data_IF_341901355031
#
_entry.id   IF_341901355031
#
_cell.length_a   1.000
_cell.length_b   1.000
_cell.length_c   1.000
_cell.angle_alpha   90.00
_cell.angle_beta   90.00
_cell.angle_gamma   90.00
#
_symmetry.space_group_name_H-M   'P 1'
#
loop_
_entity.id
_entity.type
_entity.pdbx_description
1 polymer ?
#
# COMPACT_ATOMS: atom_id res chain seq x y z
N UNK A 1 -12.17 -5.17 -7.75
CA UNK A 1 -11.50 -4.38 -6.29
C UNK A 1 -10.88 -3.31 -6.59
N UNK A 2 -10.72 -2.20 -5.44
CA UNK A 2 -10.04 -0.94 -6.06
C UNK A 2 -9.60 -0.49 -4.42
N UNK A 3 -8.43 0.29 -4.43
CA UNK A 3 -7.61 0.61 -3.25
C UNK A 3 -8.97 1.51 -2.48
N UNK A 4 -8.19 1.84 -0.87
CA UNK A 4 -9.26 3.08 -0.23
C UNK A 4 -9.36 4.31 -0.77
N UNK A 5 -8.75 4.48 -1.61
CA UNK A 5 -9.22 6.05 -2.07
C UNK A 5 -9.33 6.19 -3.42
N UNK A 6 -9.51 5.07 -4.12
CA UNK A 6 -9.78 5.38 -5.81
C UNK A 6 -11.18 5.51 -6.43
N UNK A 7 -10.63 6.26 -7.15
CA UNK A 7 -11.83 7.04 -8.39
C UNK A 7 -12.14 6.51 -9.23
N UNK A 8 -13.46 6.60 -10.03
CA UNK A 8 -14.05 5.91 -10.80
C UNK A 8 -13.26 6.30 -12.36
N UNK A 9 -13.36 5.65 -13.08
CA UNK A 9 -12.90 6.23 -14.56
C UNK A 9 -14.21 7.45 -15.50
N UNK A 10 -13.34 8.20 -15.81
CA UNK A 10 -11.98 8.23 -16.75
C UNK A 10 -10.58 8.31 -16.26
N UNK A 11 -11.04 8.17 -14.68
CA UNK A 11 -9.69 8.83 -14.03
C UNK A 11 -9.32 7.27 -12.71
N UNK A 12 -8.56 7.67 -12.44
CA UNK A 12 -7.59 6.61 -11.11
C UNK A 12 -6.79 7.29 -9.88
N UNK A 13 -6.71 6.75 -9.56
CA UNK A 13 -5.25 6.48 -8.31
C UNK A 13 -3.94 6.00 -8.33
N UNK A 14 -2.78 6.93 -8.09
CA UNK A 14 -2.01 6.07 -7.95
C UNK A 14 -1.01 6.18 -6.63
N UNK A 15 -0.45 5.17 -6.29
CA UNK A 15 -0.21 5.14 -4.39
C UNK A 15 1.24 5.82 -4.40
N UNK A 16 1.47 6.37 -3.93
CA UNK A 16 3.31 6.29 -3.38
C UNK A 16 3.38 6.63 -1.80
N UNK A 17 4.18 6.55 -1.31
CA UNK A 17 5.06 6.82 -0.15
C UNK A 17 6.28 7.65 -0.13
N UNK A 18 6.61 8.20 1.43
CA UNK A 18 7.72 8.83 1.19
C UNK A 18 9.34 7.92 1.56
N UNK A 19 9.11 6.91 1.53
CA UNK A 19 9.96 6.20 2.00
C UNK A 19 9.57 4.57 1.16
N UNK A 20 10.81 4.22 1.47
CA UNK A 20 10.53 2.37 0.27
C UNK A 20 9.85 1.27 1.60
N UNK A 21 10.54 1.65 2.95
CA UNK A 21 9.93 1.14 4.01
C UNK A 21 8.48 1.46 3.82
N UNK A 22 8.22 2.21 3.80
CA UNK A 22 6.44 2.74 4.35
C UNK A 22 5.57 2.08 3.13
N UNK A 23 5.95 2.11 1.61
CA UNK A 23 5.49 1.29 0.61
C UNK A 23 5.54 -0.20 0.31
N UNK A 24 6.75 -0.62 0.92
CA UNK A 24 6.36 -2.16 1.53
C UNK A 24 5.57 -2.33 2.24
N UNK A 25 5.72 -1.56 3.45
CA UNK A 25 4.61 -2.01 4.40
C UNK A 25 2.96 -1.96 3.96
N UNK A 26 3.12 -1.10 3.34
CA UNK A 26 1.61 -1.47 3.08
C UNK A 26 1.12 -2.24 1.78
N UNK A 27 2.00 -2.72 1.48
CA UNK A 27 2.12 -3.91 0.13
C UNK A 27 1.99 -5.21 1.37
N UNK A 28 3.08 -5.00 1.82
CA UNK A 28 3.26 -6.74 2.89
C UNK A 28 2.03 -7.12 4.32
N UNK A 29 2.07 -5.91 4.67
CA UNK A 29 1.42 -5.22 6.14
C UNK A 29 0.11 -5.98 6.26
N UNK A 30 -0.68 -6.30 5.01
CA UNK A 30 -2.01 -7.19 5.43
C UNK A 30 -1.59 -8.62 5.64
N UNK A 31 -1.05 -9.11 5.09
CA UNK A 31 -0.29 -10.40 5.06
C UNK A 31 0.51 -10.93 6.56
N UNK A 32 1.17 -10.10 6.43
CA UNK A 32 2.02 -10.23 7.73
C UNK A 32 1.15 -9.69 9.28
N UNK A 33 0.43 -9.06 8.79
CA UNK A 33 -0.53 -8.78 10.35
C UNK A 33 -1.55 -10.13 10.57
N UNK A 34 -1.94 -11.12 9.14
CA UNK A 34 -2.21 -11.83 9.14
C UNK A 34 -1.76 -12.89 9.79
N UNK A 35 -0.93 -13.26 9.03
CA UNK A 35 -0.07 -14.80 9.06
C UNK A 35 1.75 -14.54 9.98
N UNK A 36 1.91 -13.28 10.54
CA UNK A 36 3.13 -12.88 10.92
C UNK A 36 4.74 -13.29 9.66
N UNK A 37 4.10 -13.94 8.89
CA UNK A 37 4.99 -13.85 7.54
C UNK A 37 4.76 -13.55 6.10
N UNK A 38 6.01 -13.36 5.32
CA UNK A 38 5.38 -12.93 4.40
C UNK A 38 6.21 -13.88 2.99
N UNK A 39 5.70 -14.55 2.12
CA UNK A 39 6.01 -14.98 1.13
C UNK A 39 7.06 -14.48 0.28
N UNK A 40 8.31 -15.57 0.28
CA UNK A 40 9.14 -14.77 -1.00
C UNK A 40 8.94 -14.48 -1.73
N UNK A 41 8.42 -15.56 -2.89
CA UNK A 41 7.80 -15.61 -4.32
C UNK A 41 7.04 -14.24 -4.42
N UNK A 42 6.02 -13.24 -3.33
CA UNK A 42 5.61 -12.52 -3.26
C UNK A 42 6.72 -10.88 -3.45
N UNK A 43 7.65 -11.05 -2.85
CA UNK A 43 8.42 -10.25 -2.53
C UNK A 43 9.89 -10.14 -3.93
N UNK A 44 9.70 -11.70 -4.39
CA UNK A 44 10.73 -11.84 -5.10
C UNK A 44 10.84 -10.70 -7.22
N UNK A 45 9.34 -11.18 -7.18
CA UNK A 45 9.22 -10.44 -8.39
C UNK A 45 8.67 -9.13 -8.45
N UNK A 46 9.00 -8.04 -7.41
CA UNK A 46 8.68 -7.02 -7.09
C UNK A 46 9.68 -5.93 -6.87
N UNK A 47 9.68 -4.71 -7.26
CA UNK A 47 10.42 -3.63 -7.23
C UNK A 47 9.49 -2.45 -6.16
N UNK A 48 10.71 -1.81 -5.54
CA UNK A 48 10.08 -0.46 -5.09
C UNK A 48 10.34 0.92 -6.29
N UNK A 49 9.39 1.58 -6.64
CA UNK A 49 9.58 2.53 -7.69
C UNK A 49 10.61 3.79 -6.76
N UNK A 50 11.20 4.53 -7.59
CA UNK A 50 11.09 5.97 -6.87
C UNK A 50 10.59 6.95 -8.11
N UNK A 51 9.71 7.73 -7.54
CA UNK A 51 8.51 8.42 -8.84
C UNK A 51 8.81 10.24 -8.35
N UNK A 52 9.45 10.60 -9.09
CA UNK A 52 9.77 11.88 -8.93
C UNK A 52 8.07 12.99 -10.04
N UNK A 53 7.62 13.77 -9.11
CA UNK A 53 6.66 15.07 -9.21
C UNK A 53 6.95 16.05 -10.01
N UNK A 54 7.17 16.09 -11.22
CA UNK A 54 7.51 16.88 -12.13
C UNK A 54 6.66 18.12 -12.14
N UNK A 55 5.67 18.36 -11.26
CA UNK A 55 4.40 19.38 -10.93
C UNK A 55 4.25 19.47 -9.49
N UNK A 56 4.28 20.32 -8.65
CA UNK A 56 3.62 20.41 -7.74
C UNK A 56 1.89 19.69 -7.28
N UNK A 57 1.45 19.18 -6.74
CA UNK A 57 -0.10 18.54 -7.08
C UNK A 57 -0.88 19.08 -5.63
N UNK A 58 -1.85 19.90 -5.72
CA UNK A 58 -2.45 19.94 -4.43
C UNK A 58 -3.12 18.78 -4.31
N UNK A 59 -3.21 18.63 -3.11
CA UNK A 59 -3.50 17.28 -2.24
C UNK A 59 -4.02 17.70 -0.68
N UNK A 60 -4.91 17.34 -0.51
CA UNK A 60 -6.07 17.01 0.91
C UNK A 60 -5.07 16.46 2.11
N UNK A 61 -4.41 17.15 2.75
CA UNK A 61 -3.74 16.89 4.07
C UNK A 61 -4.49 16.51 4.88
N UNK A 62 -4.94 14.38 5.23
CA UNK A 62 -5.51 14.35 5.98
C UNK A 62 -5.07 14.29 7.72
N UNK A 63 -3.58 14.30 7.55
CA UNK A 63 -2.79 14.76 9.18
C UNK A 63 -3.25 15.85 9.94
N UNK A 64 -4.04 16.76 9.33
CA UNK A 64 -3.97 18.66 9.76
C UNK A 64 -4.79 18.30 10.93
N UNK A 65 -5.07 18.96 12.29
CA UNK A 65 -5.67 19.27 12.85
C UNK A 65 -7.39 19.69 12.36
N UNK A 66 -7.18 20.64 11.69
CA UNK A 66 -7.82 21.24 10.80
C UNK A 66 -8.96 20.39 10.19
N UNK A 67 -8.65 19.01 9.88
CA UNK A 67 -9.37 17.98 8.92
C UNK A 67 -10.67 17.64 9.92
N UNK A 68 -10.71 17.89 11.10
CA UNK A 68 -11.82 17.35 12.37
C UNK A 68 -12.80 18.53 11.78
N UNK A 69 -12.82 19.70 11.59
CA UNK A 69 -14.08 20.88 11.46
C UNK A 69 -14.82 19.98 9.87
N UNK A 70 -14.21 18.66 9.69
CA UNK A 70 -14.73 18.49 8.32
C UNK A 70 -15.48 17.02 8.48
N UNK A 71 -15.51 16.57 10.06
CA UNK A 71 -15.60 15.50 10.32
C UNK A 71 -15.02 13.94 10.05
N UNK A 72 -13.75 14.37 9.67
CA UNK A 72 -12.53 13.91 9.00
C UNK A 72 -11.64 13.27 10.42
N UNK A 73 -11.68 11.81 10.17
CA UNK A 73 -10.90 11.13 11.61
C UNK A 73 -10.00 10.45 10.82
N UNK A 74 -8.89 9.85 11.28
CA UNK A 74 -7.92 8.77 11.26
C UNK A 74 -8.43 7.80 10.68
N UNK A 75 -9.57 7.23 11.20
CA UNK A 75 -10.52 6.38 10.59
C UNK A 75 -10.90 6.33 9.39
N UNK A 76 -10.54 7.37 8.15
CA UNK A 76 -11.01 7.31 6.71
C UNK A 76 -9.67 6.67 6.56
N UNK A 77 -8.44 6.53 6.99
CA UNK A 77 -7.22 6.14 6.30
C UNK A 77 -7.04 4.58 6.83
N UNK A 78 -8.06 4.19 7.61
CA UNK A 78 -8.05 2.81 8.60
C UNK A 78 -9.06 1.98 8.05
N UNK A 79 -10.04 2.28 7.85
CA UNK A 79 -11.13 1.59 7.93
C UNK A 79 -11.30 0.20 6.36
N UNK A 80 -11.79 -0.63 7.10
CA UNK A 80 -11.94 -1.42 5.97
C UNK A 80 -13.54 -1.35 5.11
N UNK A 81 -14.22 -0.39 5.07
CA UNK A 81 -15.20 -0.24 4.41
C UNK A 81 -15.05 0.78 3.19
N UNK A 82 -13.91 0.75 2.10
CA UNK A 82 -13.93 1.46 1.21
C UNK A 82 -14.68 2.58 0.27
N UNK A 83 -16.43 2.05 0.45
CA UNK A 83 -17.06 2.96 -0.11
C UNK A 83 -17.18 4.30 0.61
N UNK A 84 -16.85 4.31 1.89
CA UNK A 84 -16.96 5.43 2.56
C UNK A 84 -15.28 6.41 2.04
N UNK A 85 -14.27 5.90 2.02
CA UNK A 85 -12.98 6.87 1.66
C UNK A 85 -12.96 7.15 0.40
N UNK A 86 -13.45 6.31 -0.44
CA UNK A 86 -13.24 6.26 -2.23
C UNK A 86 -14.99 7.15 -2.19
N UNK A 87 -15.79 7.52 -1.63
CA UNK A 87 -16.61 8.52 -1.75
C UNK A 87 -15.99 10.32 -1.42
N UNK A 88 -15.01 10.15 -0.59
CA UNK A 88 -14.23 11.20 -0.37
C UNK A 88 -13.16 11.22 -1.28
N UNK A 89 -12.38 10.60 -1.88
CA UNK A 89 -11.68 10.80 -2.74
C UNK A 89 -12.34 11.31 -4.17
N UNK A 90 -13.40 10.77 -4.47
CA UNK A 90 -14.32 11.72 -5.24
C UNK A 90 -14.87 13.20 -4.96
N UNK A 91 -14.95 13.19 -3.67
CA UNK A 91 -15.68 14.54 -3.19
C UNK A 91 -14.24 15.80 -3.57
N UNK A 92 -13.34 14.86 -2.77
CA UNK A 92 -11.70 15.86 -3.67
C UNK A 92 -11.03 15.87 -4.63
N UNK A 93 -11.49 15.11 -5.49
CA UNK A 93 -11.00 15.07 -7.05
C UNK A 93 -11.95 16.23 -7.39
N UNK A 94 -13.55 16.30 -6.81
CA UNK A 94 -14.23 17.48 -7.83
C UNK A 94 -14.03 18.41 -7.25
N UNK A 95 -13.37 18.86 -6.10
CA UNK A 95 -13.31 20.01 -5.31
C UNK A 95 -11.72 20.56 -6.11
N UNK A 96 -11.50 20.10 -6.92
CA UNK A 96 -10.01 20.33 -7.50
C UNK A 96 -8.88 19.88 -6.43
N UNK A 97 -8.77 19.16 -5.63
CA UNK A 97 -7.33 18.21 -5.34
C UNK A 97 -7.13 17.46 -5.91
N UNK A 98 -5.70 17.17 -6.17
CA UNK A 98 -4.96 16.22 -7.46
C UNK A 98 -4.43 14.78 -6.69
N UNK A 99 -4.95 14.90 -5.04
CA UNK A 99 -4.45 13.40 -4.12
C UNK A 99 -5.18 13.53 -2.97
N UNK A 100 -4.65 12.88 -1.97
CA UNK A 100 -4.56 12.71 -0.56
C UNK A 100 -3.68 12.43 -0.24
N UNK A 101 -3.06 13.64 0.90
CA UNK A 101 -1.39 12.93 1.88
C UNK A 101 -2.23 12.54 3.13
N UNK A 102 -1.74 11.30 3.10
CA UNK A 102 -2.63 10.42 4.33
C UNK A 102 -1.81 10.01 5.32
N UNK A 103 -1.89 9.35 6.75
CA UNK A 103 -1.19 8.17 7.09
C UNK A 103 -1.55 6.98 6.93
N UNK A 104 -0.33 6.06 6.38
CA UNK A 104 -0.58 4.29 5.84
C UNK A 104 -1.00 3.74 7.06
N UNK A 105 -1.46 2.78 7.14
CA UNK A 105 -2.12 1.74 7.94
C UNK A 105 -1.31 0.92 8.98
N UNK A 106 -0.25 0.79 7.88
CA UNK A 106 0.55 -0.11 8.37
C UNK A 106 1.86 0.15 8.71
N UNK A 107 1.74 1.73 9.30
CA UNK A 107 3.24 2.78 9.44
C UNK A 107 2.62 4.22 10.00
N UNK A 108 3.46 3.76 11.44
CA UNK A 108 3.30 5.21 11.80
C UNK A 108 4.16 6.13 12.00
N UNK A 109 4.14 6.55 13.20
CA UNK A 109 4.88 8.35 13.42
C UNK A 109 5.20 9.50 12.25
N UNK A 110 6.14 9.09 11.56
CA UNK A 110 6.41 10.23 10.62
C UNK A 110 5.81 9.82 9.08
N UNK A 111 5.85 8.35 8.76
CA UNK A 111 5.53 7.62 7.87
C UNK A 111 4.33 8.49 6.91
N UNK A 112 4.27 8.71 5.58
CA UNK A 112 3.04 9.08 4.86
C UNK A 112 2.64 8.90 3.44
N UNK A 113 2.12 8.54 2.89
CA UNK A 113 1.43 8.51 1.85
C UNK A 113 0.67 9.36 1.02
N UNK A 114 0.76 9.35 -0.42
CA UNK A 114 0.00 9.83 -1.26
C UNK A 114 -0.93 9.55 -2.21
N UNK A 115 -2.21 9.38 -2.21
CA UNK A 115 -2.88 9.02 -3.14
C UNK A 115 -3.40 9.69 -3.91
N UNK A 116 -2.30 9.43 -5.40
CA UNK A 116 -2.70 10.84 -6.37
C UNK A 116 -3.73 10.04 -7.57
N UNK A 117 -4.52 11.28 -7.98
CA UNK A 117 -5.62 11.60 -8.67
C UNK A 117 -5.43 11.70 -10.00
N UNK A 118 -5.36 10.47 -11.19
CA UNK A 118 -4.70 11.26 -12.74
C UNK A 118 -5.42 10.04 -13.34
N UNK A 119 -5.11 9.94 -14.66
CA UNK A 119 -5.93 10.03 -15.78
C UNK A 119 -5.69 7.84 -15.64
N UNK A 120 -6.68 7.17 -15.66
CA UNK A 120 -6.37 5.91 -15.69
C UNK A 120 -5.28 5.34 -16.73
N UNK A 121 -4.84 4.06 -16.52
CA UNK A 121 -3.55 3.72 -17.37
C UNK A 121 -2.42 3.82 -16.86
N UNK A 122 -1.28 3.32 -18.25
CA UNK A 122 0.28 4.26 -17.44
C UNK A 122 0.48 5.33 -17.64
N UNK A 123 1.55 5.92 -16.51
CA UNK A 123 2.08 6.82 -16.79
C UNK A 123 2.97 7.08 -18.33
N UNK A 124 2.20 8.12 -18.88
CA UNK A 124 3.67 8.25 -19.63
C UNK A 124 5.03 8.87 -19.70
N UNK A 125 5.52 8.89 -18.27
CA UNK A 125 6.92 9.85 -17.64
C UNK A 125 6.71 7.96 -16.61
N UNK A 126 8.23 8.18 -17.15
CA UNK A 126 8.71 6.79 -16.15
C UNK A 126 9.20 7.20 -14.58
N UNK A 127 9.17 5.71 -14.23
CA UNK A 127 9.95 5.99 -12.73
C UNK A 127 11.70 6.22 -13.01
N UNK A 128 12.23 6.69 -11.81
CA UNK A 128 13.66 6.79 -12.02
C UNK A 128 14.52 5.88 -12.31
N UNK A 129 14.02 5.01 -11.02
CA UNK A 129 15.01 3.66 -10.51
C UNK A 129 14.11 2.66 -9.76
N UNK A 130 14.45 1.15 -9.21
CA UNK A 130 13.71 0.32 -8.99
C UNK A 130 14.79 -0.04 -7.86
N UNK A 131 14.00 -0.64 -6.73
CA UNK A 131 15.05 -1.10 -5.98
C UNK A 131 14.28 -2.52 -5.60
N UNK A 132 15.11 -3.59 -5.58
CA UNK A 132 14.32 -5.04 -5.62
C UNK A 132 13.81 -4.62 -3.96
N UNK A 133 12.29 -5.19 -4.10
CA UNK A 133 11.32 -5.28 -2.89
C UNK A 133 12.07 -6.16 -1.72
N UNK A 134 12.56 -7.19 -1.85
CA UNK A 134 13.16 -8.01 -1.46
C UNK A 134 14.35 -7.35 -0.60
N UNK A 135 15.11 -7.27 -0.69
CA UNK A 135 16.13 -5.62 -0.27
C UNK A 135 15.80 -5.10 0.73
N UNK A 136 14.35 -4.15 0.42
CA UNK A 136 13.96 -3.73 1.16
C UNK A 136 13.34 -4.06 2.46
N UNK A 137 12.66 -5.17 2.27
CA UNK A 137 12.28 -6.52 3.19
C UNK A 137 13.46 -6.87 4.29
N UNK A 138 14.46 -7.07 3.69
CA UNK A 138 15.70 -7.82 4.55
C UNK A 138 16.35 -6.86 5.56
N UNK A 139 16.11 -5.71 4.86
CA UNK A 139 16.78 -4.17 6.01
C UNK A 139 16.04 -3.83 6.67
N UNK A 140 14.43 -4.17 6.96
CA UNK A 140 13.42 -3.90 8.02
C UNK A 140 13.88 -4.91 9.04
N UNK A 141 13.92 -4.54 10.36
CA UNK A 141 14.11 -5.17 11.45
C UNK A 141 13.13 -5.83 11.90
N UNK A 142 12.22 -5.69 11.59
CA UNK A 142 10.79 -6.57 11.73
C UNK A 142 10.18 -7.36 11.13
N UNK A 143 10.19 -7.67 10.11
CA UNK A 143 10.03 -9.19 9.10
C UNK A 143 11.03 -9.78 8.66
N UNK A 144 10.27 -11.17 8.68
CA UNK A 144 10.96 -12.51 8.70
C UNK A 144 9.86 -12.87 6.90
N UNK A 145 10.99 -13.06 6.23
CA UNK A 145 10.64 -13.62 4.98
C UNK A 145 11.25 -15.00 4.88
N UNK A 146 10.10 -15.88 4.23
CA UNK A 146 9.70 -17.35 5.10
C UNK A 146 10.20 -17.78 2.95
N UNK A 147 11.20 -18.53 2.85
CA UNK A 147 10.95 -19.69 1.26
C UNK A 147 10.29 -21.06 1.27
N UNK A 148 9.16 -21.01 1.24
CA UNK A 148 8.79 -22.68 0.82
C UNK A 148 9.92 -23.20 0.55
N UNK A 149 10.61 -24.19 0.93
CA UNK A 149 11.83 -24.86 1.03
C UNK A 149 11.15 -26.11 0.56
N UNK A 150 11.50 -26.99 -0.52
CA UNK A 150 11.14 -27.87 -1.87
C UNK A 150 10.12 -29.02 -0.56
N UNK A 151 9.91 -30.26 -1.69
CA UNK A 151 9.39 -31.15 -1.31
C UNK A 151 9.60 -32.05 -0.51
N UNK A 152 11.56 -32.13 -0.64
CA UNK A 152 12.19 -32.69 0.14
C UNK A 152 12.00 -32.56 1.79
N UNK A 153 11.41 -31.49 1.97
CA UNK A 153 10.90 -31.29 3.58
C UNK A 153 10.08 -31.66 3.74
N UNK A 154 8.71 -32.20 2.85
CA UNK A 154 7.52 -32.64 3.84
C UNK A 154 7.62 -34.39 3.35
N UNK A 155 7.04 -34.67 4.37
CA UNK A 155 6.86 -36.35 4.37
C UNK A 155 5.44 -36.36 3.63
N UNK A 156 4.76 -36.30 2.45
CA UNK A 156 3.27 -36.58 2.19
C UNK A 156 3.07 -38.22 2.09
N UNK A 157 2.44 -38.27 3.62
CA UNK A 157 1.52 -39.84 3.70
C UNK A 157 0.23 -40.01 2.75
N UNK A 158 0.56 -40.96 1.70
CA UNK A 158 -0.48 -41.18 0.77
C UNK A 158 -1.73 -42.11 1.77
N UNK A 159 -1.39 -42.11 3.36
CA UNK A 159 -2.64 -42.67 4.15
C UNK A 159 -2.27 -42.24 5.35
N UNK A 160 -3.21 -41.73 5.94
CA UNK A 160 -3.13 -40.98 7.19
C UNK A 160 -3.01 -42.18 8.32
N UNK A 161 -1.56 -41.45 9.08
CA UNK A 161 -1.04 -42.59 10.37
C UNK A 161 -1.98 -42.00 11.06
N UNK A 162 -2.56 -42.87 12.43
CA UNK A 162 -3.47 -42.58 13.61
C UNK A 162 -4.53 -42.47 13.59
N UNK A 163 -5.42 -43.15 14.44
CA UNK A 163 -6.69 -43.43 14.86
C UNK A 163 -6.93 -41.87 15.56
N UNK A 164 -7.44 -41.46 14.56
CA UNK A 164 -8.34 -40.14 14.83
C UNK A 164 -9.44 -40.12 14.95
#
# INVERSE_FOLDING_TARGET
MGGRFDIREPHGTCYVANTDETAVREIVGPDFIRSGIINDAFVSDRVVSQVTLHKSIKAAKLTDPLVFQFRVTNELSNMDNYTIPQAWAAAFHTSGFKGIWYQPRFSAGKSRALAMFGPTGPAKHGYETGREMRDVVDEMLDLSVVTTQGLDQYEVLDKPEGDF
#
